data_IF_695131649551
#
_entry.id   IF_695131649551
#
_cell.length_a   1.000
_cell.length_b   1.000
_cell.length_c   1.000
_cell.angle_alpha   90.00
_cell.angle_beta   90.00
_cell.angle_gamma   90.00
#
_symmetry.space_group_name_H-M   'P 1'
#
loop_
_entity.id
_entity.type
_entity.pdbx_description
1 polymer ?
#
# COMPACT_ATOMS: atom_id res chain seq x y z
N UNK A 1 -2.75 -0.80 29.18
CA UNK A 1 -1.96 -1.65 28.04
C UNK A 1 -2.43 -1.68 26.65
N UNK A 2 -2.62 -0.51 25.93
CA UNK A 2 -3.41 -0.61 25.03
C UNK A 2 -2.28 0.58 23.47
N UNK A 3 -0.50 0.46 23.94
CA UNK A 3 -0.22 1.18 23.60
C UNK A 3 0.98 0.05 22.57
N UNK A 4 1.03 -1.35 22.97
CA UNK A 4 2.17 -1.94 22.00
C UNK A 4 1.40 -2.65 21.28
N UNK A 5 0.34 -2.99 20.80
CA UNK A 5 -0.79 -3.27 19.47
C UNK A 5 -0.72 -2.10 18.56
N UNK A 6 -1.02 -1.09 18.67
CA UNK A 6 -0.83 0.31 17.81
C UNK A 6 0.62 0.45 17.77
N UNK A 7 1.68 0.51 18.20
CA UNK A 7 3.25 0.67 17.88
C UNK A 7 3.19 -0.07 16.85
N UNK A 8 2.85 -1.80 16.97
CA UNK A 8 2.68 -3.14 16.47
C UNK A 8 2.37 -2.37 14.80
N UNK A 9 1.06 -2.63 14.80
CA UNK A 9 0.27 -2.25 13.64
C UNK A 9 1.27 -0.86 12.58
N UNK A 10 1.13 0.39 13.32
CA UNK A 10 1.71 1.18 12.76
C UNK A 10 3.41 0.73 12.23
N UNK A 11 4.05 0.26 12.96
CA UNK A 11 5.34 0.11 12.22
C UNK A 11 5.24 -1.64 10.99
N UNK A 12 3.67 -2.09 11.49
CA UNK A 12 3.75 -2.86 10.04
C UNK A 12 3.13 -2.38 8.80
N UNK A 13 2.32 -1.29 9.20
CA UNK A 13 2.05 -0.16 8.04
C UNK A 13 2.89 0.74 7.13
N UNK A 14 3.88 1.13 7.82
CA UNK A 14 5.12 1.85 7.54
C UNK A 14 6.11 0.68 6.33
N UNK A 15 6.18 -0.67 7.13
CA UNK A 15 6.62 -0.90 6.30
C UNK A 15 6.27 -1.95 5.25
N UNK A 16 5.22 -2.11 5.01
CA UNK A 16 3.89 -2.10 3.72
C UNK A 16 4.44 -1.63 2.66
N UNK A 17 4.00 0.13 3.30
CA UNK A 17 4.26 1.23 2.19
C UNK A 17 5.48 1.20 1.40
N UNK A 18 6.85 1.23 2.08
CA UNK A 18 8.37 0.74 1.87
C UNK A 18 8.58 0.40 0.69
N UNK A 19 7.84 -1.39 1.18
CA UNK A 19 7.83 -2.38 0.12
C UNK A 19 7.11 -2.52 -0.64
N UNK A 20 5.84 -1.75 -0.74
CA UNK A 20 5.29 -1.93 -1.93
C UNK A 20 5.65 -0.05 -2.59
N UNK A 21 6.17 0.72 -2.72
CA UNK A 21 6.45 1.77 -2.70
C UNK A 21 7.89 1.56 -4.39
N UNK A 22 8.66 0.85 -3.48
CA UNK A 22 9.96 0.43 -3.80
C UNK A 22 9.27 -0.52 -5.53
N UNK A 23 8.45 -1.62 -5.99
CA UNK A 23 8.84 -1.37 -6.94
C UNK A 23 8.01 -0.90 -7.93
N UNK A 24 7.13 0.45 -7.47
CA UNK A 24 6.00 1.53 -8.20
C UNK A 24 7.76 2.51 -8.63
N UNK A 25 8.20 2.91 -7.55
CA UNK A 25 9.42 3.63 -8.24
C UNK A 25 10.67 2.96 -8.86
N UNK A 26 10.88 1.85 -8.86
CA UNK A 26 11.71 0.88 -9.36
C UNK A 26 11.22 -0.22 -10.07
N UNK A 27 10.03 -0.16 -11.14
CA UNK A 27 9.62 -1.05 -11.59
C UNK A 27 10.86 -2.20 -12.28
N UNK A 28 11.96 -2.16 -12.56
CA UNK A 28 12.67 -2.81 -13.13
C UNK A 28 13.58 -3.24 -12.65
N UNK A 29 13.52 -3.46 -10.77
CA UNK A 29 14.29 -4.00 -9.82
C UNK A 29 13.88 -5.13 -9.07
N UNK A 30 14.08 -6.08 -9.62
CA UNK A 30 13.64 -7.39 -9.39
C UNK A 30 13.92 -7.53 -8.00
N UNK A 31 14.72 -7.32 -7.45
CA UNK A 31 15.48 -7.17 -5.93
C UNK A 31 14.37 -6.70 -4.98
N UNK A 32 14.00 -5.34 -5.34
CA UNK A 32 12.82 -4.54 -4.65
C UNK A 32 11.72 -5.71 -4.38
N UNK A 33 11.03 -6.19 -5.65
CA UNK A 33 10.11 -7.33 -5.89
C UNK A 33 10.16 -8.34 -5.38
N UNK A 34 11.08 -8.98 -5.54
CA UNK A 34 11.47 -10.42 -4.62
C UNK A 34 11.36 -10.58 -3.12
N UNK A 35 12.34 -9.20 -2.58
CA UNK A 35 11.76 -8.36 -1.23
C UNK A 35 10.53 -8.71 -0.61
N UNK A 36 9.46 -7.66 -1.55
CA UNK A 36 7.89 -7.82 -1.20
C UNK A 36 7.62 -9.46 -1.61
N UNK A 37 7.32 -9.69 -2.06
CA UNK A 37 7.23 -11.67 -2.33
C UNK A 37 7.78 -12.24 -1.15
N UNK A 38 9.20 -12.43 -0.54
CA UNK A 38 9.73 -12.78 0.98
C UNK A 38 8.89 -12.28 2.05
N UNK A 39 8.68 -11.09 2.29
CA UNK A 39 7.83 -10.78 2.96
C UNK A 39 6.43 -10.73 3.44
N UNK A 40 5.74 -10.98 2.39
CA UNK A 40 4.35 -11.86 2.26
C UNK A 40 4.05 -12.86 2.43
N UNK A 41 5.26 -13.61 2.29
CA UNK A 41 5.16 -14.94 3.09
C UNK A 41 5.25 -15.57 3.70
N UNK A 42 6.20 -14.76 4.74
CA UNK A 42 6.44 -15.23 6.35
C UNK A 42 5.21 -15.22 6.85
N UNK A 43 3.83 -14.27 6.49
CA UNK A 43 2.83 -14.62 7.47
C UNK A 43 1.36 -14.22 7.23
N UNK A 44 0.36 -14.74 7.07
CA UNK A 44 -1.02 -14.43 6.77
C UNK A 44 -1.39 -12.66 7.03
N UNK A 45 -0.84 -12.26 7.95
CA UNK A 45 -1.24 -10.99 8.39
C UNK A 45 -0.48 -10.11 8.02
N UNK A 46 0.42 -10.00 6.90
CA UNK A 46 1.41 -9.12 5.80
C UNK A 46 0.65 -9.24 4.18
N UNK A 47 -0.34 -10.45 4.10
CA UNK A 47 -0.54 -10.40 2.64
C UNK A 47 -1.99 -9.77 2.79
N UNK A 48 -2.97 -9.82 3.96
CA UNK A 48 -3.83 -9.03 4.49
C UNK A 48 -3.67 -7.68 4.50
N UNK A 49 -2.56 -7.01 4.98
CA UNK A 49 -1.98 -5.52 5.29
C UNK A 49 -1.82 -5.16 3.50
N UNK A 50 -1.53 -6.05 2.84
CA UNK A 50 -0.51 -5.84 1.25
C UNK A 50 -2.39 -5.60 0.40
N UNK A 51 -3.00 -6.23 0.45
CA UNK A 51 -4.26 -6.14 -0.24
C UNK A 51 -5.06 -5.16 0.47
N UNK A 52 -5.51 -4.54 2.06
CA UNK A 52 -5.85 -3.62 2.15
C UNK A 52 -5.11 -2.19 1.62
N UNK A 53 -3.65 -2.20 1.85
CA UNK A 53 -3.54 -1.37 1.08
C UNK A 53 -3.68 -0.98 -0.66
N UNK A 54 -3.64 -2.14 -1.46
CA UNK A 54 -4.00 -2.20 -2.64
C UNK A 54 -5.53 -1.54 -2.64
N UNK A 55 -6.18 -1.84 -2.24
CA UNK A 55 -7.49 -1.31 -2.34
C UNK A 55 -7.21 0.01 -1.84
N UNK A 56 -7.15 0.45 -0.63
CA UNK A 56 -7.24 2.12 -0.24
C UNK A 56 -6.69 2.68 -1.48
N UNK A 57 -5.47 2.25 -2.24
CA UNK A 57 -4.90 3.26 -3.39
C UNK A 57 -5.91 3.47 -4.60
N UNK A 58 -7.07 1.86 -4.35
CA UNK A 58 -7.96 2.06 -5.59
C UNK A 58 -8.87 3.21 -5.21
N UNK A 59 -9.25 2.96 -3.99
CA UNK A 59 -10.43 3.86 -3.53
C UNK A 59 -9.86 5.50 -3.88
N UNK A 60 -8.75 6.12 -3.70
CA UNK A 60 -8.10 6.88 -3.63
C UNK A 60 -7.97 7.44 -5.33
N UNK A 61 -7.22 6.61 -6.43
CA UNK A 61 -7.38 6.50 -8.03
C UNK A 61 -8.63 6.94 -8.44
N UNK A 62 -10.03 6.11 -7.33
CA UNK A 62 -11.37 6.66 -7.87
C UNK A 62 -11.76 8.03 -7.90
N UNK A 63 -11.38 8.22 -6.17
CA UNK A 63 -11.70 9.89 -5.97
C UNK A 63 -11.25 10.64 -6.55
N UNK A 64 -9.65 10.80 -7.20
CA UNK A 64 -9.09 11.88 -7.90
C UNK A 64 -9.69 11.78 -9.40
N UNK A 65 -10.04 10.63 -9.80
CA UNK A 65 -10.60 10.19 -11.20
C UNK A 65 -11.94 10.87 -11.33
N UNK A 66 -12.87 10.89 -10.28
CA UNK A 66 -14.15 11.17 -10.27
C UNK A 66 -14.38 12.87 -10.11
N UNK A 67 -13.05 13.46 -8.86
CA UNK A 67 -13.23 15.05 -8.83
C UNK A 67 -12.67 15.47 -10.22
N UNK A 68 -11.87 14.84 -11.16
CA UNK A 68 -11.47 15.63 -12.26
C UNK A 68 -12.56 15.56 -13.28
N UNK A 69 -13.48 14.47 -13.24
CA UNK A 69 -14.63 13.94 -14.05
C UNK A 69 -15.44 15.47 -13.53
N UNK A 70 -15.84 15.71 -12.39
CA UNK A 70 -16.62 17.01 -11.88
C UNK A 70 -16.37 18.04 -12.04
N UNK A 71 -14.69 18.39 -12.28
CA UNK A 71 -14.32 19.80 -12.67
C UNK A 71 -14.41 19.90 -13.64
N UNK A 72 -13.83 18.90 -15.17
CA UNK A 72 -14.32 19.09 -16.48
C UNK A 72 -15.73 19.16 -17.12
N UNK A 73 -16.87 18.91 -16.17
CA UNK A 73 -18.10 18.96 -16.37
C UNK A 73 -18.77 20.64 -15.86
N UNK A 74 -17.56 21.41 -15.30
CA UNK A 74 -18.03 22.90 -14.90
C UNK A 74 -17.01 23.53 -15.35
N UNK A 75 -16.74 23.53 -16.86
CA UNK A 75 -15.81 24.04 -17.72
C UNK A 75 -17.06 23.86 -19.28
#
# INVERSE_FOLDING_TARGET
MHGSHQSEVDALAAKVYELFMAPHLEPDNLEARARLIAWVQVHPARWRAFLALDQCLVEVKQLLESEQRGKARRD
#
